data_IF_092986802940
#
_entry.id   IF_092986802940
#
_cell.length_a   1.000
_cell.length_b   1.000
_cell.length_c   1.000
_cell.angle_alpha   90.00
_cell.angle_beta   90.00
_cell.angle_gamma   90.00
#
_symmetry.space_group_name_H-M   'P 1'
#
loop_
_entity.id
_entity.type
_entity.pdbx_description
1 polymer ?
#
# COMPACT_ATOMS: atom_id res chain seq x y z
N UNK A 1 44.65 24.99 7.14
CA UNK A 1 44.38 23.13 7.41
C UNK A 1 43.83 23.05 8.21
N UNK A 2 44.03 23.62 9.97
CA UNK A 2 42.79 23.15 10.58
C UNK A 2 41.24 23.73 10.10
N UNK A 3 40.98 24.82 9.64
CA UNK A 3 39.93 25.42 9.30
C UNK A 3 39.14 24.60 7.99
N UNK A 4 39.72 23.86 7.28
CA UNK A 4 39.04 22.83 6.01
C UNK A 4 38.58 20.98 6.91
N UNK A 5 39.29 20.59 8.22
CA UNK A 5 38.38 19.65 8.56
C UNK A 5 37.28 20.30 9.95
N UNK A 6 37.12 21.24 10.25
CA UNK A 6 36.12 21.70 10.51
C UNK A 6 34.82 21.62 9.92
N UNK A 7 35.04 22.14 8.48
CA UNK A 7 34.17 22.35 7.83
C UNK A 7 33.42 20.85 6.98
N UNK A 8 34.39 19.75 7.10
CA UNK A 8 34.10 18.25 6.55
C UNK A 8 33.32 17.91 7.82
N UNK A 9 33.77 18.02 9.47
CA UNK A 9 32.59 16.86 10.44
C UNK A 9 31.16 17.73 10.63
N UNK A 10 31.36 19.62 10.31
CA UNK A 10 30.02 20.19 10.07
C UNK A 10 29.09 19.40 9.32
N UNK A 11 29.30 18.99 7.78
CA UNK A 11 28.59 18.58 6.64
C UNK A 11 28.10 16.99 7.26
N UNK A 12 29.18 15.92 7.95
CA UNK A 12 28.29 14.92 8.32
C UNK A 12 27.81 15.14 9.43
N UNK A 13 27.42 15.97 10.13
CA UNK A 13 26.75 16.22 11.37
C UNK A 13 24.93 16.42 11.11
N UNK A 14 25.03 17.12 9.43
CA UNK A 14 24.22 17.68 9.05
C UNK A 14 23.04 16.40 8.34
N UNK A 15 23.15 15.43 8.36
CA UNK A 15 22.80 13.72 7.79
C UNK A 15 21.39 13.91 8.78
N UNK A 16 20.28 14.75 8.78
CA UNK A 16 19.55 14.27 8.99
C UNK A 16 18.49 13.61 8.45
N UNK A 17 18.83 12.01 9.14
CA UNK A 17 17.64 11.33 8.24
C UNK A 17 16.79 11.55 8.48
N UNK A 18 15.77 11.91 7.45
CA UNK A 18 14.46 12.42 7.65
C UNK A 18 13.44 11.29 8.09
N UNK A 19 12.95 11.18 9.24
CA UNK A 19 12.10 10.57 10.18
C UNK A 19 10.75 10.95 9.64
N UNK A 20 9.85 10.37 8.47
CA UNK A 20 8.23 10.56 7.93
C UNK A 20 7.94 9.86 8.96
N UNK A 21 6.73 10.51 9.70
CA UNK A 21 5.68 10.21 9.96
C UNK A 21 4.83 9.50 9.33
N UNK A 22 4.61 8.40 8.83
CA UNK A 22 3.09 7.91 7.87
C UNK A 22 1.62 7.72 8.70
N UNK A 23 0.96 7.99 8.34
CA UNK A 23 -0.38 7.97 9.18
C UNK A 23 -1.23 7.58 8.67
N UNK A 24 -1.99 6.28 8.50
CA UNK A 24 -3.08 5.90 7.92
C UNK A 24 -4.68 6.72 8.50
N UNK A 25 -5.06 7.68 7.76
CA UNK A 25 -6.25 7.86 8.30
C UNK A 25 -7.77 7.82 7.65
N UNK A 26 -7.92 6.84 6.67
CA UNK A 26 -8.55 5.87 6.01
C UNK A 26 -8.80 4.55 4.99
N UNK A 27 -9.30 3.60 4.73
CA UNK A 27 -9.80 2.57 4.15
C UNK A 27 -11.08 2.49 3.65
N UNK A 28 -10.78 2.10 2.16
CA UNK A 28 -12.33 1.28 1.80
C UNK A 28 -11.88 0.43 0.88
N UNK A 29 -13.38 -0.09 0.46
CA UNK A 29 -13.25 -0.48 -0.48
C UNK A 29 -14.26 -0.40 -1.75
N UNK A 30 -14.37 0.48 -2.82
CA UNK A 30 -15.13 1.49 -3.74
C UNK A 30 -16.02 0.63 -4.82
N UNK A 31 -14.70 -0.11 -4.66
CA UNK A 31 -15.15 -1.53 -6.25
C UNK A 31 -15.05 -3.02 -5.79
N UNK A 32 -16.05 -4.01 -5.65
CA UNK A 32 -15.25 -5.65 -5.67
C UNK A 32 -16.42 -6.55 -6.59
N UNK A 33 -16.27 -7.32 -7.25
CA UNK A 33 -16.69 -8.24 -7.74
C UNK A 33 -17.25 -9.37 -6.75
N UNK A 34 -18.28 -9.11 -6.59
CA UNK A 34 -19.48 -10.50 -5.88
C UNK A 34 -19.18 -11.67 -6.85
N UNK A 35 -18.84 -12.25 -7.90
CA UNK A 35 -18.42 -13.21 -8.30
C UNK A 35 -17.17 -13.98 -7.30
N UNK A 36 -16.31 -13.20 -7.07
CA UNK A 36 -14.97 -13.41 -6.69
C UNK A 36 -15.23 -13.36 -5.06
N UNK A 37 -15.37 -12.42 -4.62
CA UNK A 37 -15.82 -11.86 -3.34
C UNK A 37 -16.71 -11.57 -2.42
N UNK A 38 -17.32 -11.77 -1.29
CA UNK A 38 -18.06 -11.07 -0.44
C UNK A 38 -17.90 -10.17 -0.15
N UNK A 39 -18.72 -8.90 0.22
CA UNK A 39 -18.41 -7.53 0.68
C UNK A 39 -17.34 -7.57 2.12
N UNK A 40 -16.21 -7.02 1.13
CA UNK A 40 -15.38 -6.87 2.14
C UNK A 40 -15.23 -5.68 3.09
N UNK A 41 -15.29 -6.48 4.40
CA UNK A 41 -15.05 -5.42 5.58
C UNK A 41 -13.82 -4.51 6.30
N UNK A 42 -13.42 -3.45 5.87
CA UNK A 42 -12.05 -3.04 6.10
C UNK A 42 -12.28 -1.42 6.41
N UNK A 43 -11.74 -1.27 7.85
CA UNK A 43 -11.70 -0.30 8.63
C UNK A 43 -10.19 0.42 9.78
N UNK A 44 -10.07 1.42 10.11
CA UNK A 44 -9.18 1.46 11.28
C UNK A 44 -9.55 1.35 12.08
N UNK A 45 -8.79 0.89 13.22
CA UNK A 45 -9.54 0.38 14.64
C UNK A 45 -8.47 1.50 15.45
N UNK A 46 -9.37 1.53 16.53
CA UNK A 46 -8.77 2.49 17.77
C UNK A 46 -7.20 3.15 17.49
N UNK A 47 -6.07 2.07 17.55
CA UNK A 47 -4.90 2.33 17.30
C UNK A 47 -4.33 2.71 15.86
N UNK A 48 -5.11 3.23 15.04
CA UNK A 48 -4.73 3.33 13.86
C UNK A 48 -4.12 2.26 12.76
N UNK A 49 -4.57 0.97 13.07
CA UNK A 49 -4.45 0.08 12.54
C UNK A 49 -5.34 -0.73 11.08
N UNK A 50 -4.50 -0.92 10.42
CA UNK A 50 -5.86 -1.17 9.74
C UNK A 50 -6.12 -2.82 9.86
N UNK A 51 -7.82 -2.63 10.08
CA UNK A 51 -8.35 -4.22 9.64
C UNK A 51 -8.90 -4.43 8.55
N UNK A 52 -8.88 -5.55 8.21
CA UNK A 52 -9.17 -6.45 6.74
C UNK A 52 -9.83 -7.92 6.96
N UNK A 53 -10.81 -7.85 6.39
CA UNK A 53 -11.75 -8.72 6.26
C UNK A 53 -12.13 -9.30 4.93
N UNK A 54 -12.19 -10.56 3.99
CA UNK A 54 -12.11 -10.71 3.31
C UNK A 54 -12.39 -12.25 2.99
N UNK A 55 -13.42 -12.50 2.11
CA UNK A 55 -13.82 -13.68 2.01
C UNK A 55 -13.68 -13.83 0.44
N UNK A 56 -13.33 -14.81 -0.34
CA UNK A 56 -12.86 -15.62 -1.52
C UNK A 56 -13.99 -16.43 -1.80
N UNK A 57 -15.10 -16.74 -1.99
CA UNK A 57 -15.51 -17.53 -2.72
C UNK A 57 -15.36 -17.74 -4.42
N UNK A 58 -14.31 -17.58 -4.90
CA UNK A 58 -14.36 -18.02 -6.27
C UNK A 58 -12.92 -17.62 -6.43
N UNK A 59 -11.61 -18.90 -6.43
CA UNK A 59 -10.76 -18.11 -6.93
C UNK A 59 -10.29 -17.01 -7.68
N UNK A 60 -9.05 -16.08 -7.99
CA UNK A 60 -9.21 -15.35 -8.74
C UNK A 60 -8.50 -15.45 -10.04
N UNK A 61 -8.78 -15.29 -11.35
CA UNK A 61 -8.20 -16.01 -12.57
C UNK A 61 -6.36 -15.63 -12.25
N UNK A 62 -5.96 -16.87 -13.01
CA UNK A 62 -4.29 -16.94 -13.04
C UNK A 62 -3.91 -16.14 -14.22
N UNK A 63 -4.58 -14.92 -14.61
CA UNK A 63 -4.02 -13.92 -15.19
C UNK A 63 -4.66 -12.38 -14.64
N UNK A 64 -4.90 -12.68 -13.21
CA UNK A 64 -5.04 -11.46 -12.58
C UNK A 64 -4.08 -10.60 -12.46
N UNK A 65 -3.88 -9.33 -12.81
CA UNK A 65 -2.95 -8.18 -12.65
C UNK A 65 -2.79 -7.45 -11.49
N UNK A 66 -2.41 -7.00 -11.13
CA UNK A 66 -2.54 -6.08 -10.20
C UNK A 66 -1.88 -4.88 -10.27
N UNK A 67 -2.55 -3.15 -10.40
CA UNK A 67 -2.21 -1.92 -10.31
C UNK A 67 -2.37 -1.29 -9.16
N UNK A 68 -0.95 -0.56 -8.69
CA UNK A 68 -0.70 0.50 -7.70
C UNK A 68 -0.61 1.48 -8.26
N UNK A 69 -1.21 2.65 -7.79
CA UNK A 69 -0.94 3.89 -7.95
C UNK A 69 -0.94 5.48 -6.56
N UNK A 70 -0.53 6.14 -6.58
CA UNK A 70 -0.30 6.93 -6.05
C UNK A 70 -0.69 8.37 -6.02
N UNK A 71 -1.74 8.97 -5.47
CA UNK A 71 -2.16 10.41 -6.05
C UNK A 71 -1.63 11.51 -4.51
N UNK A 72 -1.31 12.61 -4.65
CA UNK A 72 -1.33 13.36 -3.72
C UNK A 72 -2.37 14.12 -3.71
N UNK A 73 -2.24 15.07 -2.43
CA UNK A 73 -3.63 15.54 -2.58
C UNK A 73 -3.68 17.42 -3.02
N UNK A 74 -4.12 18.13 -3.40
CA UNK A 74 -4.05 19.76 -3.61
C UNK A 74 -5.59 20.28 -3.75
N UNK A 75 -5.99 20.83 -3.08
CA UNK A 75 -6.98 21.85 -2.89
C UNK A 75 -8.24 20.78 -2.29
N UNK A 76 -7.92 19.67 -1.39
CA UNK A 76 -8.76 18.64 -1.08
C UNK A 76 -9.25 17.59 -2.22
N UNK A 77 -8.38 17.66 -3.78
CA UNK A 77 -8.71 16.71 -4.34
C UNK A 77 -7.73 15.68 -4.54
N UNK A 78 -7.32 14.53 -4.51
CA UNK A 78 -6.30 13.61 -4.99
C UNK A 78 -5.99 13.60 -6.56
N UNK A 79 -5.75 14.85 -6.66
CA UNK A 79 -5.02 15.25 -8.20
C UNK A 79 -3.35 15.33 -8.75
N UNK A 80 -2.69 15.11 -7.76
CA UNK A 80 -1.03 15.48 -7.83
C UNK A 80 -0.41 14.33 -8.32
N UNK A 81 -0.42 13.53 -9.69
CA UNK A 81 0.56 12.69 -9.68
C UNK A 81 2.01 12.32 -9.03
N UNK A 82 2.09 10.89 -8.31
CA UNK A 82 3.74 11.32 -7.46
C UNK A 82 4.40 10.30 -8.54
N UNK A 83 4.10 10.05 -9.62
CA UNK A 83 5.00 9.23 -10.22
C UNK A 83 4.83 7.79 -10.17
N UNK A 84 4.07 7.15 -8.83
CA UNK A 84 4.06 5.99 -8.85
C UNK A 84 2.69 5.54 -9.17
N UNK A 85 3.26 4.56 -10.16
CA UNK A 85 2.21 3.88 -10.82
C UNK A 85 2.75 2.13 -11.43
N UNK A 86 2.26 1.28 -11.01
CA UNK A 86 2.60 -0.07 -10.83
C UNK A 86 1.83 -0.86 -11.21
N UNK A 87 2.10 -1.65 -12.42
CA UNK A 87 1.21 -2.38 -12.94
C UNK A 87 2.02 -3.86 -13.46
N UNK A 88 1.88 -5.39 -12.93
CA UNK A 88 2.06 -6.56 -12.69
C UNK A 88 1.30 -7.84 -12.51
N UNK A 89 1.73 -8.71 -12.85
CA UNK A 89 0.97 -10.33 -12.22
C UNK A 89 0.62 -9.95 -10.74
N UNK A 90 -0.48 -10.59 -10.73
CA UNK A 90 -1.03 -10.12 -9.22
C UNK A 90 -0.50 -10.81 -8.24
N UNK A 91 0.54 -12.10 -8.34
CA UNK A 91 1.08 -13.07 -7.66
C UNK A 91 2.28 -12.69 -7.60
N UNK A 92 3.35 -11.78 -8.58
CA UNK A 92 4.00 -10.92 -8.40
C UNK A 92 4.28 -9.63 -7.84
N UNK A 93 3.14 -9.68 -7.66
CA UNK A 93 2.43 -8.03 -6.62
C UNK A 93 2.00 -8.63 -4.56
N UNK A 94 1.90 -9.95 -5.00
CA UNK A 94 1.80 -10.78 -3.50
C UNK A 94 3.16 -10.79 -2.98
N UNK A 95 4.18 -10.92 -3.82
CA UNK A 95 6.24 -11.41 -3.43
C UNK A 95 6.53 -9.52 -3.28
N UNK A 96 5.66 -8.64 -3.78
CA UNK A 96 6.46 -7.33 -3.36
C UNK A 96 7.34 -7.20 -2.09
N UNK A 97 8.23 -7.25 -1.63
CA UNK A 97 8.80 -6.56 -0.88
C UNK A 97 8.43 -5.61 0.35
N UNK A 98 7.96 -4.87 -0.72
CA UNK A 98 8.04 -3.45 0.10
C UNK A 98 6.57 -3.06 0.26
N UNK A 99 5.49 -2.27 1.45
CA UNK A 99 4.30 -2.00 1.33
C UNK A 99 3.13 -2.86 1.27
N UNK A 100 3.02 -3.18 -0.47
CA UNK A 100 1.84 -3.85 -0.78
C UNK A 100 1.78 -5.13 -0.45
N UNK A 101 3.18 -6.02 -0.62
CA UNK A 101 3.25 -8.01 -0.66
C UNK A 101 3.06 -7.80 0.92
N UNK A 102 3.58 -7.33 2.21
CA UNK A 102 3.70 -7.38 3.43
C UNK A 102 2.12 -6.68 3.95
N UNK A 103 1.36 -6.10 3.45
CA UNK A 103 -0.28 -5.80 3.49
C UNK A 103 -0.69 -6.66 2.72
N UNK A 104 -0.89 -7.75 1.61
CA UNK A 104 -1.40 -9.14 1.26
C UNK A 104 -0.72 -10.00 1.99
N UNK A 105 0.08 -10.41 2.50
CA UNK A 105 0.69 -11.44 3.44
C UNK A 105 -0.02 -11.35 5.03
N UNK A 106 -0.19 -9.84 5.68
CA UNK A 106 -0.77 -9.51 6.54
C UNK A 106 -2.60 -10.15 6.37
N UNK A 107 -3.05 -9.63 5.01
CA UNK A 107 -4.28 -10.75 4.97
C UNK A 107 -4.30 -11.95 5.16
N UNK A 108 -3.10 -12.84 4.82
CA UNK A 108 -3.24 -14.14 4.73
C UNK A 108 -2.95 -14.31 3.55
N UNK A 109 -2.39 -14.18 2.08
CA UNK A 109 -2.28 -14.54 0.94
C UNK A 109 -0.66 -14.91 1.36
N UNK A 110 -0.68 -16.70 0.64
CA UNK A 110 0.78 -16.92 0.71
C UNK A 110 1.28 -17.23 -0.56
N UNK A 111 2.28 -16.46 -1.18
CA UNK A 111 2.94 -16.34 -2.18
C UNK A 111 2.94 -18.08 -2.34
N UNK A 112 3.32 -19.17 -1.86
CA UNK A 112 3.18 -20.24 -2.25
C UNK A 112 1.53 -21.00 -3.21
N UNK A 113 0.90 -20.08 -2.45
CA UNK A 113 -0.55 -20.69 -3.01
C UNK A 113 -1.06 -19.20 -3.73
N UNK A 114 -0.67 -19.17 -4.87
CA UNK A 114 -1.24 -17.99 -5.54
C UNK A 114 -1.42 -18.10 -6.96
N UNK A 115 -3.31 -18.02 -7.68
CA UNK A 115 -3.59 -17.40 -6.71
C UNK A 115 -4.24 -17.68 -5.53
N UNK A 116 -4.76 -16.66 -4.36
CA UNK A 116 -5.57 -17.36 -3.08
C UNK A 116 -6.26 -18.30 -3.64
N UNK A 117 -6.51 -19.50 -2.45
CA UNK A 117 -7.88 -20.50 -2.63
C UNK A 117 -8.96 -19.55 -2.22
N UNK A 118 -10.02 -20.50 -2.05
CA UNK A 118 -11.18 -20.35 -1.99
C UNK A 118 -11.49 -20.17 -0.08
N UNK A 119 -11.94 -19.16 0.43
CA UNK A 119 -11.41 -18.77 1.47
C UNK A 119 -11.91 -17.71 2.25
N UNK A 120 -11.59 -17.44 3.85
CA UNK A 120 -11.77 -16.67 4.61
C UNK A 120 -10.51 -15.89 5.24
N UNK A 121 -9.98 -14.74 4.69
CA UNK A 121 -8.79 -13.98 5.26
C UNK A 121 -8.94 -13.02 5.74
N UNK A 122 -7.82 -12.36 6.82
CA UNK A 122 -8.16 -11.04 7.08
C UNK A 122 -6.99 -10.67 8.01
N UNK A 123 -6.64 -9.51 8.01
CA UNK A 123 -5.94 -9.02 9.47
C UNK A 123 -6.50 -8.43 10.01
N UNK A 124 -6.63 -8.81 11.64
CA UNK A 124 -7.05 -8.01 13.17
C UNK A 124 -5.89 -6.03 13.45
N UNK A 125 -4.66 -6.05 12.65
CA UNK A 125 -4.05 -5.53 12.47
C UNK A 125 -3.01 -5.10 11.35
N UNK A 126 -2.62 -4.83 10.65
CA UNK A 126 -1.93 -4.11 9.64
C UNK A 126 -1.07 -2.42 9.78
N UNK A 127 0.06 -2.76 10.00
CA UNK A 127 0.93 -1.41 10.68
C UNK A 127 1.96 -1.27 9.29
N UNK A 128 1.97 -0.28 8.58
CA UNK A 128 2.50 -0.15 6.96
C UNK A 128 3.94 0.12 7.46
N UNK A 129 4.84 -0.75 6.36
CA UNK A 129 5.91 -0.58 6.77
C UNK A 129 6.47 0.64 5.94
N UNK A 130 7.03 1.68 6.57
CA UNK A 130 8.05 2.66 6.21
C UNK A 130 9.44 1.90 5.51
N UNK A 131 9.90 1.36 5.61
CA UNK A 131 11.04 0.75 5.35
C UNK A 131 10.91 0.48 3.60
N UNK A 132 11.71 1.43 2.66
CA UNK A 132 11.54 1.52 1.69
C UNK A 132 10.97 2.26 0.72
N UNK A 133 10.25 3.38 1.51
CA UNK A 133 10.02 4.25 1.42
C UNK A 133 11.10 5.24 0.78
N UNK A 134 11.20 6.73 -0.64
CA UNK A 134 12.42 6.86 -0.73
C UNK A 134 12.55 8.42 0.55
N UNK A 135 13.48 8.46 1.01
CA UNK A 135 13.87 9.81 2.04
C UNK A 135 13.40 11.17 2.01
N UNK A 136 13.03 11.43 1.05
CA UNK A 136 12.63 12.56 0.30
C UNK A 136 11.24 12.44 -0.31
N UNK A 137 10.22 11.92 0.69
CA UNK A 137 8.73 11.85 0.32
C UNK A 137 8.60 12.53 0.75
N UNK A 138 7.69 13.77 -0.37
CA UNK A 138 6.95 15.36 0.05
C UNK A 138 5.78 14.72 0.93
N UNK A 139 6.02 15.98 2.18
CA UNK A 139 4.38 15.65 3.04
C UNK A 139 3.59 16.22 2.61
N UNK A 140 2.79 15.17 2.69
CA UNK A 140 1.22 15.65 1.82
C UNK A 140 0.36 14.60 2.35
N UNK A 141 -0.98 14.92 1.95
CA UNK A 141 -1.95 13.36 2.19
C UNK A 141 -2.15 12.83 0.42
N UNK A 142 -2.29 11.57 0.97
CA UNK A 142 -2.12 10.59 -0.24
C UNK A 142 -3.32 9.34 0.02
N UNK A 143 -3.51 9.26 -1.69
CA UNK A 143 -4.77 8.40 -1.55
C UNK A 143 -3.80 7.51 -2.96
N UNK A 144 -3.68 5.97 -1.75
CA UNK A 144 -2.95 5.07 -2.80
C UNK A 144 -4.16 3.84 -3.13
N UNK A 145 -4.06 3.23 -4.16
CA UNK A 145 -4.93 2.60 -5.04
C UNK A 145 -4.54 1.32 -5.74
N UNK A 146 -5.12 0.24 -4.66
CA UNK A 146 -5.24 -1.26 -5.56
C UNK A 146 -5.87 -1.71 -6.49
N UNK A 147 -5.49 -1.99 -7.57
CA UNK A 147 -6.39 -2.75 -8.49
C UNK A 147 -6.23 -4.22 -9.17
N UNK A 148 -6.85 -4.85 -8.48
CA UNK A 148 -6.94 -6.34 -8.70
C UNK A 148 -7.85 -6.23 -9.61
N UNK A 149 -7.35 -6.54 -11.03
CA UNK A 149 -8.18 -7.11 -12.48
C UNK A 149 -7.85 -7.87 -13.34
N UNK A 150 -8.59 -8.85 -14.53
CA UNK A 150 -8.24 -9.07 -15.46
C UNK A 150 -8.33 -8.75 -16.85
N UNK A 151 -8.41 -8.50 -18.11
CA UNK A 151 -8.68 -7.88 -18.87
C UNK A 151 -10.09 -7.52 -19.44
N UNK A 152 -11.16 -8.32 -18.75
CA UNK A 152 -12.52 -8.19 -19.36
C UNK A 152 -13.01 -7.11 -17.69
N UNK A 153 -12.62 -7.63 -16.60
CA UNK A 153 -13.15 -7.16 -15.28
C UNK A 153 -12.33 -7.05 -14.44
N UNK A 154 -12.95 -5.85 -13.40
CA UNK A 154 -12.44 -5.59 -12.26
C UNK A 154 -12.94 -6.66 -11.34
N UNK A 155 -11.99 -7.06 -10.30
CA UNK A 155 -12.03 -8.00 -9.01
C UNK A 155 -12.45 -7.04 -7.56
N UNK A 156 -11.30 -6.31 -7.49
CA UNK A 156 -11.10 -5.64 -5.79
C UNK A 156 -10.50 -3.70 -6.46
N UNK A 157 -10.94 -2.78 -5.97
CA UNK A 157 -10.42 -2.04 -5.95
C UNK A 157 -10.04 -1.66 -4.32
N UNK A 158 -8.86 -1.01 -3.64
CA UNK A 158 -8.85 -0.96 -2.27
C UNK A 158 -8.17 0.43 -2.49
N UNK A 159 -8.46 1.15 -1.58
CA UNK A 159 -7.65 2.75 -1.30
C UNK A 159 -7.59 2.67 0.00
N UNK A 160 -6.42 3.41 -0.14
CA UNK A 160 -5.68 3.64 1.82
C UNK A 160 -5.61 5.09 1.60
N UNK A 161 -6.01 5.88 2.10
CA UNK A 161 -5.72 6.98 2.68
C UNK A 161 -4.52 7.27 3.74
N UNK A 162 -4.14 8.14 3.19
CA UNK A 162 -2.74 8.33 4.34
C UNK A 162 -2.15 9.81 4.36
N UNK A 163 -1.41 10.34 5.58
CA UNK A 163 -0.73 11.81 5.52
C UNK A 163 0.97 11.28 5.94
N UNK A 164 1.79 12.31 5.63
CA UNK A 164 2.78 12.17 5.52
C UNK A 164 3.42 13.25 5.74
N UNK A 165 4.02 13.91 7.47
CA UNK A 165 3.97 14.84 8.02
C UNK A 165 5.67 15.14 8.40
#
# INVERSE_FOLDING_TARGET
MLLSILIVLIFQLLSVQGTYDLIIEDVTVPEYNEEYLNEPDVYIDDNLKVVVNLTIIKQFPSTSVGRVWLMGASMGDYVVDTGIDVTMDFCELVEEPIVIGPLFQAIGFDPNHCPPDVGVYGTDSYEPLTEGMPDDFPPNVYRMAIDIHTQEQKILIFHIFSKIV
#
